data_IF_967103166720
#
_entry.id   IF_967103166720
#
_cell.length_a   1.000
_cell.length_b   1.000
_cell.length_c   1.000
_cell.angle_alpha   90.00
_cell.angle_beta   90.00
_cell.angle_gamma   90.00
#
_symmetry.space_group_name_H-M   'P 1'
#
loop_
_entity.id
_entity.type
_entity.pdbx_description
1 polymer ?
#
# COMPACT_ATOMS: atom_id res chain seq x y z
N UNK A 1 -25.43 -1.27 -13.42
CA UNK A 1 -24.88 -0.20 -14.33
C UNK A 1 -23.40 -1.45 -15.23
N UNK A 2 -23.76 -1.23 -16.68
CA UNK A 2 -22.50 -1.84 -17.69
C UNK A 2 -21.29 -1.52 -17.63
N UNK A 3 -20.01 -2.43 -18.13
CA UNK A 3 -18.85 -1.99 -17.89
C UNK A 3 -18.05 -1.03 -18.58
N UNK A 4 -19.25 -0.84 -19.90
CA UNK A 4 -18.91 0.25 -20.65
C UNK A 4 -19.33 1.56 -20.37
N UNK A 5 -20.73 1.55 -19.30
CA UNK A 5 -20.94 2.85 -19.19
C UNK A 5 -20.41 3.39 -17.96
N UNK A 6 -19.50 2.61 -17.64
CA UNK A 6 -17.95 2.75 -16.40
C UNK A 6 -17.07 3.60 -17.24
N UNK A 7 -17.17 2.25 -18.33
CA UNK A 7 -15.76 3.27 -18.73
C UNK A 7 -15.53 4.19 -19.21
N UNK A 8 -17.17 4.46 -20.49
CA UNK A 8 -17.38 6.13 -20.88
C UNK A 8 -17.81 7.44 -19.97
N UNK A 9 -17.52 7.07 -18.57
CA UNK A 9 -18.19 7.95 -17.46
C UNK A 9 -16.83 8.22 -17.15
N UNK A 10 -15.29 7.64 -17.03
CA UNK A 10 -14.70 7.41 -16.23
C UNK A 10 -13.36 8.62 -17.41
N UNK A 11 -13.98 8.27 -18.81
CA UNK A 11 -13.36 8.85 -20.15
C UNK A 11 -13.95 10.48 -20.06
N UNK A 12 -14.87 10.42 -19.74
CA UNK A 12 -15.73 11.62 -19.36
C UNK A 12 -14.83 12.92 -18.17
N UNK A 13 -14.67 12.07 -16.98
CA UNK A 13 -14.40 12.67 -15.94
C UNK A 13 -12.84 12.95 -15.97
N UNK A 14 -12.03 12.19 -17.02
CA UNK A 14 -10.77 12.04 -17.02
C UNK A 14 -10.52 13.48 -17.85
N UNK A 15 -11.59 13.28 -19.15
CA UNK A 15 -10.93 14.23 -19.86
C UNK A 15 -11.33 16.25 -19.47
N UNK A 16 -12.38 15.75 -18.19
CA UNK A 16 -12.45 17.54 -17.75
C UNK A 16 -11.32 17.70 -16.53
N UNK A 17 -10.33 17.07 -16.35
CA UNK A 17 -8.89 17.10 -15.57
C UNK A 17 -7.98 16.70 -16.29
N UNK A 18 -7.70 17.62 -17.53
CA UNK A 18 -6.53 17.96 -17.81
C UNK A 18 -5.69 19.32 -16.75
N UNK A 19 -4.91 18.83 -16.54
CA UNK A 19 -4.11 19.48 -15.18
C UNK A 19 -3.49 20.23 -15.02
N UNK A 20 -4.23 21.55 -14.42
CA UNK A 20 -4.25 22.77 -13.99
C UNK A 20 -3.80 23.25 -12.54
N UNK A 21 -2.60 22.78 -12.16
CA UNK A 21 -2.21 22.75 -10.90
C UNK A 21 -2.51 24.11 -9.57
N UNK A 22 -2.70 24.94 -10.57
CA UNK A 22 -3.13 26.28 -10.09
C UNK A 22 -4.76 26.52 -9.14
N UNK A 23 -5.23 25.51 -9.64
CA UNK A 23 -6.66 25.39 -8.92
C UNK A 23 -6.97 24.19 -7.84
N UNK A 24 -6.54 23.93 -6.96
CA UNK A 24 -6.43 23.12 -6.16
C UNK A 24 -6.31 23.86 -4.72
N UNK A 25 -7.62 23.90 -4.08
CA UNK A 25 -7.67 24.77 -2.36
C UNK A 25 -6.69 24.71 -1.27
N UNK A 26 -6.12 23.66 -1.18
CA UNK A 26 -5.01 23.08 -0.47
C UNK A 26 -4.10 21.67 -0.93
N UNK A 27 -3.11 21.69 -0.09
CA UNK A 27 -2.22 20.18 -0.40
C UNK A 27 -3.29 19.25 0.33
N UNK A 28 -3.70 19.21 1.28
CA UNK A 28 -5.05 18.28 2.08
C UNK A 28 -5.93 17.58 0.69
N UNK A 29 -6.30 18.60 0.18
CA UNK A 29 -7.30 18.22 -1.43
C UNK A 29 -6.83 17.16 -2.36
N UNK A 30 -5.32 17.62 -2.60
CA UNK A 30 -4.50 16.94 -3.83
C UNK A 30 -4.13 15.64 -3.63
N UNK A 31 -3.74 15.00 -1.86
CA UNK A 31 -3.88 14.26 -0.60
C UNK A 31 -4.46 13.45 -1.16
N UNK A 32 -6.03 13.74 -0.52
CA UNK A 32 -7.05 12.79 -0.92
C UNK A 32 -7.68 12.65 -2.53
N UNK A 33 -7.54 13.27 -3.00
CA UNK A 33 -7.85 12.95 -4.72
C UNK A 33 -6.67 11.74 -4.62
N UNK A 34 -5.12 12.31 -4.93
CA UNK A 34 -4.51 11.01 -5.25
C UNK A 34 -5.05 9.49 -4.46
N UNK A 35 -5.33 9.44 -3.68
CA UNK A 35 -5.42 8.19 -2.24
C UNK A 35 -7.47 7.79 -3.38
N UNK A 36 -8.26 8.67 -3.67
CA UNK A 36 -9.40 7.91 -4.57
C UNK A 36 -8.78 7.66 -5.54
N UNK A 37 -8.08 8.35 -6.26
CA UNK A 37 -7.97 8.10 -7.59
C UNK A 37 -7.13 5.98 -7.84
N UNK A 38 -6.24 6.01 -6.61
CA UNK A 38 -5.55 4.54 -6.05
C UNK A 38 -6.84 3.79 -6.29
N UNK A 39 -7.47 4.43 -4.86
CA UNK A 39 -8.98 3.36 -4.99
C UNK A 39 -9.63 2.64 -5.66
N UNK A 40 -9.48 3.59 -6.89
CA UNK A 40 -10.45 3.31 -8.03
C UNK A 40 -9.72 2.13 -8.65
N UNK A 41 -8.41 2.50 -9.03
CA UNK A 41 -7.55 1.45 -9.87
C UNK A 41 -7.49 0.13 -9.35
N UNK A 42 -7.50 0.03 -7.50
CA UNK A 42 -7.06 -1.13 -6.77
C UNK A 42 -8.73 -2.21 -6.50
N UNK A 43 -9.92 -1.34 -6.97
CA UNK A 43 -11.03 -1.92 -7.08
C UNK A 43 -11.30 -2.00 -8.65
N UNK A 44 -10.60 -2.00 -9.17
CA UNK A 44 -10.74 -2.97 -10.79
C UNK A 44 -9.89 -4.11 -11.28
N UNK A 45 -8.57 -3.71 -10.31
CA UNK A 45 -8.21 -5.08 -10.74
C UNK A 45 -7.83 -6.70 -10.78
N UNK A 46 -7.25 -7.41 -11.16
CA UNK A 46 -8.25 -8.87 -11.83
C UNK A 46 -7.83 -9.34 -9.82
N UNK A 47 -9.06 -9.66 -9.85
CA UNK A 47 -9.78 -10.69 -8.62
C UNK A 47 -8.44 -11.73 -7.92
N UNK A 48 -7.63 -12.93 -8.68
CA UNK A 48 -6.87 -13.30 -9.10
C UNK A 48 -4.87 -12.65 -8.60
N UNK A 49 -4.96 -11.43 -9.14
CA UNK A 49 -3.73 -10.68 -9.17
C UNK A 49 -3.90 -10.19 -7.34
N UNK A 50 -4.85 -9.49 -7.24
CA UNK A 50 -5.38 -8.89 -5.91
C UNK A 50 -4.85 -10.31 -4.97
N UNK A 51 -5.51 -11.89 -5.09
CA UNK A 51 -5.47 -12.34 -4.36
C UNK A 51 -4.11 -13.39 -3.76
N UNK A 52 -3.42 -13.14 -4.81
CA UNK A 52 -2.17 -13.63 -4.54
C UNK A 52 -1.09 -12.44 -4.61
N UNK A 53 -1.11 -11.34 -4.44
CA UNK A 53 -0.80 -10.50 -3.81
C UNK A 53 -1.09 -10.64 -2.20
N UNK A 54 -2.26 -10.63 -1.74
CA UNK A 54 -2.45 -10.28 -0.22
C UNK A 54 -2.04 -11.35 0.44
N UNK A 55 -2.08 -12.94 -0.45
CA UNK A 55 -1.43 -14.31 0.36
C UNK A 55 -0.08 -13.82 0.60
N UNK A 56 0.92 -13.31 -0.41
CA UNK A 56 2.10 -12.68 -0.34
C UNK A 56 1.93 -11.83 1.10
N UNK A 57 1.45 -10.80 1.52
CA UNK A 57 1.39 -9.93 2.34
C UNK A 57 1.28 -10.65 3.54
N UNK A 58 -0.14 -11.57 3.71
CA UNK A 58 0.14 -12.82 4.59
C UNK A 58 1.05 -13.67 5.49
N UNK A 59 1.77 -13.74 3.97
CA UNK A 59 3.29 -14.56 4.36
C UNK A 59 4.06 -13.73 4.95
N UNK A 60 4.38 -12.62 4.56
CA UNK A 60 5.34 -11.59 4.97
C UNK A 60 5.10 -10.84 6.58
N UNK A 61 4.08 -10.76 6.45
CA UNK A 61 3.69 -10.81 8.38
C UNK A 61 3.74 -11.50 9.37
N UNK A 62 4.02 -12.89 8.61
CA UNK A 62 4.67 -14.02 9.48
C UNK A 62 6.43 -13.40 10.12
N UNK A 63 7.07 -12.69 8.76
CA UNK A 63 8.44 -12.03 9.53
C UNK A 63 8.13 -11.41 10.91
N UNK A 64 7.14 -11.03 11.13
CA UNK A 64 7.07 -10.22 12.60
C UNK A 64 6.75 -10.81 13.20
N UNK A 65 5.96 -11.88 13.41
CA UNK A 65 6.18 -13.06 14.54
C UNK A 65 8.00 -13.98 14.59
N UNK A 66 8.46 -14.22 13.33
CA UNK A 66 9.24 -15.02 13.15
C UNK A 66 10.37 -14.06 14.35
N UNK A 67 10.72 -12.40 13.51
CA UNK A 67 11.35 -11.42 14.07
C UNK A 67 11.72 -11.62 15.77
N UNK A 68 9.82 -11.30 16.17
CA UNK A 68 9.87 -11.05 17.44
C UNK A 68 9.94 -12.15 18.72
N UNK A 69 9.75 -13.81 17.87
CA UNK A 69 10.26 -15.10 18.57
C UNK A 69 11.60 -15.61 19.05
N UNK A 70 12.32 -14.76 17.48
CA UNK A 70 13.62 -14.90 17.88
C UNK A 70 14.32 -13.78 19.05
N UNK A 71 13.61 -12.87 18.64
CA UNK A 71 14.52 -11.71 19.73
C UNK A 71 13.71 -11.93 21.34
N UNK A 72 12.66 -12.99 21.40
CA UNK A 72 12.48 -12.88 22.70
C UNK A 72 13.19 -13.81 23.09
N UNK A 73 13.73 -15.15 22.55
CA UNK A 73 14.84 -16.35 22.53
C UNK A 73 15.81 -15.38 22.98
N UNK A 74 16.66 -14.71 22.37
CA UNK A 74 17.61 -14.26 22.34
C UNK A 74 18.13 -13.17 23.34
N UNK A 75 17.01 -12.09 23.35
CA UNK A 75 17.29 -11.25 24.48
C UNK A 75 16.55 -11.33 26.19
N UNK A 76 15.85 -12.64 26.45
CA UNK A 76 15.35 -12.74 27.65
C UNK A 76 16.49 -12.67 28.47
N UNK A 77 16.40 -11.66 29.72
CA UNK A 77 17.35 -11.72 30.77
C UNK A 77 17.87 -10.27 30.86
N UNK A 78 17.89 -9.35 29.21
CA UNK A 78 19.00 -8.65 28.92
C UNK A 78 18.13 -7.21 29.19
N UNK A 79 18.04 -6.07 29.84
CA UNK A 79 17.91 -5.15 30.28
C UNK A 79 17.38 -4.41 29.01
N UNK A 80 16.35 -4.09 28.99
CA UNK A 80 15.77 -3.49 27.40
C UNK A 80 15.69 -4.30 26.22
N UNK A 81 15.41 -6.17 26.49
CA UNK A 81 15.46 -7.01 25.66
C UNK A 81 13.62 -6.70 25.36
N UNK A 82 13.16 -6.60 25.87
CA UNK A 82 11.69 -6.12 25.50
C UNK A 82 11.39 -5.32 24.37
N UNK A 83 12.58 -3.72 24.41
CA UNK A 83 12.17 -2.91 23.47
C UNK A 83 12.77 -3.58 22.09
N UNK A 84 13.50 -4.21 22.34
CA UNK A 84 13.97 -4.63 21.05
C UNK A 84 13.00 -5.80 20.09
N UNK A 85 12.52 -6.82 21.44
CA UNK A 85 11.66 -8.00 20.82
C UNK A 85 10.01 -6.85 20.50
N UNK A 86 9.98 -5.92 21.01
CA UNK A 86 8.72 -4.93 19.81
C UNK A 86 8.79 -4.19 18.38
N UNK A 87 10.14 -4.48 18.53
CA UNK A 87 11.30 -3.82 17.11
C UNK A 87 10.72 -5.17 16.24
N UNK A 88 10.41 -6.63 16.55
CA UNK A 88 10.37 -7.66 15.51
C UNK A 88 9.18 -7.14 15.20
N UNK A 89 8.10 -6.93 15.93
CA UNK A 89 6.71 -6.59 15.09
C UNK A 89 6.92 -5.82 13.68
N UNK A 90 7.71 -4.70 13.66
CA UNK A 90 7.61 -3.81 12.47
C UNK A 90 8.37 -4.21 10.94
N UNK A 91 8.73 -5.50 11.30
CA UNK A 91 9.67 -6.15 10.30
C UNK A 91 8.87 -6.53 8.85
N UNK A 92 7.66 -7.00 9.09
CA UNK A 92 6.54 -7.93 8.54
C UNK A 92 5.64 -6.62 7.87
N UNK A 93 5.78 -5.19 8.23
CA UNK A 93 5.29 -4.11 7.38
C UNK A 93 6.25 -3.46 6.93
N UNK A 94 7.29 -3.93 7.34
CA UNK A 94 8.49 -3.23 6.44
C UNK A 94 8.30 -4.25 5.02
N UNK A 95 8.35 -5.38 4.96
CA UNK A 95 8.65 -5.98 4.05
C UNK A 95 7.03 -5.99 2.91
N UNK A 96 5.83 -5.81 3.46
CA UNK A 96 5.06 -5.89 3.38
C UNK A 96 4.77 -4.27 2.42
N UNK A 97 5.35 -3.32 2.76
CA UNK A 97 5.34 -1.46 2.29
C UNK A 97 6.43 -2.02 1.46
N UNK A 98 7.23 -2.19 1.79
CA UNK A 98 8.62 -2.21 0.44
C UNK A 98 8.57 -2.98 -0.87
N UNK A 99 7.50 -4.21 -0.68
CA UNK A 99 6.89 -5.32 -1.79
C UNK A 99 5.65 -4.36 -2.72
N UNK A 100 5.22 -3.49 -1.95
CA UNK A 100 4.13 -3.11 -2.55
C UNK A 100 2.66 -4.01 -2.18
N UNK A 101 2.56 -4.84 -0.99
CA UNK A 101 1.74 -6.33 -1.26
C UNK A 101 0.39 -5.47 -0.29
N UNK A 102 -0.28 -6.72 -0.63
CA UNK A 102 -1.88 -6.04 -0.51
C UNK A 102 -2.15 -6.27 0.87
N UNK A 103 -1.96 -5.40 2.05
CA UNK A 103 -2.71 -6.12 3.45
C UNK A 103 -3.96 -5.31 3.26
N UNK A 104 -4.97 -5.65 4.09
CA UNK A 104 -6.32 -5.07 4.47
C UNK A 104 -6.40 -4.36 5.31
N UNK A 105 -5.85 -3.92 6.44
CA UNK A 105 -5.39 -2.62 7.17
C UNK A 105 -4.94 -1.84 6.32
N UNK A 106 -4.51 -1.54 5.47
CA UNK A 106 -3.60 -0.84 4.25
C UNK A 106 -4.81 0.06 3.67
N UNK A 107 -5.55 -1.24 2.68
CA UNK A 107 -6.46 -0.93 2.12
C UNK A 107 -7.72 -0.40 1.78
N UNK A 108 -8.47 -0.08 3.37
CA UNK A 108 -9.44 0.50 4.43
C UNK A 108 -9.63 1.52 3.71
N UNK A 109 -8.74 2.31 4.35
CA UNK A 109 -8.93 3.96 3.68
C UNK A 109 -9.23 4.33 2.27
N UNK A 110 -8.29 3.38 1.20
CA UNK A 110 -7.95 4.30 0.23
C UNK A 110 -9.40 3.35 -0.63
N UNK A 111 -9.81 2.37 -0.36
CA UNK A 111 -11.36 1.83 -0.70
C UNK A 111 -12.41 2.24 -0.47
N UNK A 112 -12.73 2.75 0.54
CA UNK A 112 -13.39 3.71 0.83
C UNK A 112 -13.85 5.00 0.84
N UNK A 113 -12.75 5.57 0.07
CA UNK A 113 -13.10 7.13 -0.10
C UNK A 113 -13.61 6.86 -1.79
N UNK A 114 -13.54 6.43 -2.95
CA UNK A 114 -14.59 6.00 -4.08
C UNK A 114 -15.93 5.92 -3.38
N UNK A 115 -16.39 4.82 -2.72
CA UNK A 115 -17.33 4.67 -2.16
C UNK A 115 -18.38 5.81 -1.15
N UNK A 116 -17.64 6.39 -0.81
CA UNK A 116 -18.04 7.48 -0.42
C UNK A 116 -18.31 8.86 -0.86
N UNK A 117 -17.52 8.85 -2.02
CA UNK A 117 -17.76 9.69 -3.05
C UNK A 117 -19.11 9.69 -4.00
N UNK A 118 -19.35 8.08 -3.91
CA UNK A 118 -20.61 7.91 -4.91
C UNK A 118 -21.15 6.82 -4.19
N UNK A 119 -22.07 6.78 -3.42
CA UNK A 119 -22.62 5.44 -2.66
C UNK A 119 -23.70 4.89 -3.63
N UNK A 120 -22.82 4.19 -3.98
CA UNK A 120 -23.99 3.35 -5.32
C UNK A 120 -23.50 2.07 -4.35
N UNK A 121 -25.06 0.67 -4.66
CA UNK A 121 -24.86 -0.55 -4.36
C UNK A 121 -24.10 -1.43 -4.82
N UNK A 122 -23.43 -0.30 -6.13
CA UNK A 122 -22.63 -1.12 -6.75
C UNK A 122 -21.26 -0.89 -6.66
N UNK A 123 -21.19 0.21 -5.90
CA UNK A 123 -19.92 0.45 -5.19
C UNK A 123 -19.52 -0.12 -4.33
N UNK A 124 -20.47 -0.30 -2.96
CA UNK A 124 -20.52 -1.38 -1.97
C UNK A 124 -20.09 -2.39 -2.46
N UNK A 125 -20.69 -2.94 -3.38
CA UNK A 125 -20.14 -4.41 -3.74
C UNK A 125 -18.96 -4.70 -4.17
N UNK A 126 -18.63 -3.79 -4.98
CA UNK A 126 -16.84 -3.78 -5.33
C UNK A 126 -16.01 -3.86 -4.39
N UNK A 127 -16.27 -2.81 -3.59
CA UNK A 127 -15.90 -2.86 -1.77
C UNK A 127 -15.84 -3.92 -1.09
N UNK A 128 -17.08 -4.61 -1.01
CA UNK A 128 -16.93 -5.72 0.00
C UNK A 128 -15.99 -6.85 -0.94
N UNK A 129 -16.51 -6.73 -2.43
CA UNK A 129 -15.68 -7.66 -2.85
C UNK A 129 -13.85 -7.88 -2.83
N UNK A 130 -13.51 -6.67 -2.79
CA UNK A 130 -12.15 -6.50 -2.72
C UNK A 130 -11.89 -6.07 -0.97
N UNK A 131 -12.40 -6.24 -0.26
CA UNK A 131 -12.18 -6.41 1.13
C UNK A 131 -11.90 -8.04 1.96
N UNK A 132 -13.02 -8.66 0.93
CA UNK A 132 -13.22 -10.09 1.75
C UNK A 132 -12.13 -10.38 0.63
N UNK A 133 -11.50 -10.61 -0.48
CA UNK A 133 -10.55 -11.43 -1.44
C UNK A 133 -9.40 -11.13 -0.83
N UNK A 134 -9.06 -9.62 -0.22
CA UNK A 134 -7.75 -9.22 0.64
C UNK A 134 -7.89 -9.91 1.80
N UNK A 135 -8.68 -9.98 2.80
CA UNK A 135 -8.57 -10.34 4.10
C UNK A 135 -8.54 -12.44 4.06
N UNK A 136 -9.19 -12.89 3.28
CA UNK A 136 -9.26 -13.99 2.69
C UNK A 136 -7.56 -14.15 2.51
N UNK A 137 -7.01 -13.59 1.44
CA UNK A 137 -5.59 -13.96 0.94
C UNK A 137 -4.78 -13.48 2.47
N UNK A 138 -4.78 -12.52 2.87
CA UNK A 138 -3.89 -12.27 4.43
C UNK A 138 -4.02 -13.52 5.41
N UNK A 139 -5.17 -14.11 5.76
CA UNK A 139 -5.66 -15.15 7.05
C UNK A 139 -4.89 -16.07 5.90
N UNK A 140 -5.42 -17.09 4.36
CA UNK A 140 -4.23 -17.98 4.07
C UNK A 140 -2.70 -18.06 4.28
N UNK A 141 -2.09 -16.72 3.82
CA UNK A 141 -1.05 -16.45 4.09
C UNK A 141 -0.61 -16.63 5.61
N UNK A 142 -0.66 -16.20 6.66
CA UNK A 142 -1.06 -16.37 7.50
C UNK A 142 -0.78 -17.71 7.76
N UNK A 143 -2.19 -18.30 8.19
CA UNK A 143 -2.67 -19.49 8.19
C UNK A 143 -0.87 -20.50 7.68
N UNK A 144 -0.66 -20.41 6.60
CA UNK A 144 0.53 -21.04 5.56
C UNK A 144 1.80 -20.96 6.78
N UNK A 145 2.26 -19.57 6.79
CA UNK A 145 3.29 -19.06 8.03
C UNK A 145 3.21 -20.14 8.93
N UNK A 146 1.99 -19.63 9.65
CA UNK A 146 1.43 -20.82 10.78
C UNK A 146 2.13 -22.09 11.10
N UNK A 147 1.30 -22.35 10.15
CA UNK A 147 1.45 -24.20 9.55
C UNK A 147 3.41 -24.40 9.36
N UNK A 148 3.90 -23.51 8.41
CA UNK A 148 5.18 -23.66 8.26
C UNK A 148 6.07 -23.46 9.58
N UNK A 149 6.11 -23.07 10.65
CA UNK A 149 6.79 -22.35 11.45
C UNK A 149 6.20 -23.59 12.84
N UNK A 150 5.04 -24.26 12.94
CA UNK A 150 4.61 -25.57 13.52
C UNK A 150 5.21 -26.71 13.31
N UNK A 151 5.35 -26.92 11.95
CA UNK A 151 5.75 -28.56 11.07
C UNK A 151 7.09 -28.32 10.49
N UNK A 152 7.36 -27.69 9.75
CA UNK A 152 8.76 -27.36 9.02
C UNK A 152 9.75 -27.43 10.07
N UNK A 153 10.96 -27.97 9.40
CA UNK A 153 12.33 -28.33 11.02
C UNK A 153 13.15 -27.20 10.69
N UNK A 154 12.87 -26.28 10.45
CA UNK A 154 12.84 -24.78 10.62
C UNK A 154 13.86 -23.97 11.54
N UNK A 155 13.13 -24.53 12.69
CA UNK A 155 13.22 -23.55 14.18
C UNK A 155 13.79 -24.58 14.99
N UNK A 156 14.38 -24.39 16.19
CA UNK A 156 14.50 -24.86 16.91
C UNK A 156 13.64 -25.07 18.67
N UNK A 157 13.27 -26.05 18.96
CA UNK A 157 12.10 -26.41 19.83
C UNK A 157 12.38 -24.96 20.98
N UNK A 158 12.98 -24.42 21.47
CA UNK A 158 12.72 -22.91 22.26
C UNK A 158 12.34 -21.53 21.44
N UNK A 159 12.49 -21.53 19.73
CA UNK A 159 11.80 -20.46 19.36
C UNK A 159 10.51 -20.66 18.79
N UNK A 160 10.65 -22.58 18.51
CA UNK A 160 9.01 -22.68 18.03
C UNK A 160 8.12 -22.04 19.96
N UNK A 161 8.27 -22.59 21.03
CA UNK A 161 7.59 -22.44 22.33
C UNK A 161 7.19 -20.83 22.71
N UNK A 162 8.54 -20.18 21.87
CA UNK A 162 7.97 -18.51 21.72
C UNK A 162 7.59 -17.95 21.12
N UNK A 163 6.84 -18.73 20.12
CA UNK A 163 5.65 -18.52 19.14
C UNK A 163 4.49 -18.87 19.54
N UNK A 164 4.72 -20.06 20.18
CA UNK A 164 3.29 -20.18 20.90
C UNK A 164 3.15 -19.37 22.20
N UNK A 165 3.89 -19.26 23.12
CA UNK A 165 3.67 -18.14 24.40
C UNK A 165 3.86 -16.78 23.42
N UNK A 166 4.46 -16.22 23.06
CA UNK A 166 3.65 -14.72 22.15
C UNK A 166 1.95 -14.67 21.50
N UNK A 167 1.86 -16.16 20.67
CA UNK A 167 0.42 -16.03 20.34
C UNK A 167 -0.82 -16.20 21.73
N UNK A 168 -0.39 -17.21 22.58
CA UNK A 168 -1.24 -17.09 23.88
C UNK A 168 -1.41 -15.76 25.03
N UNK A 169 -0.22 -14.89 24.76
CA UNK A 169 -0.51 -13.97 25.39
C UNK A 169 -1.32 -12.54 24.62
N UNK A 170 -1.12 -12.94 23.42
CA UNK A 170 -2.40 -12.34 22.36
C UNK A 170 -4.08 -12.07 22.95
N UNK A 171 -4.13 -13.67 23.16
CA UNK A 171 -5.46 -14.52 23.15
C UNK A 171 -5.74 -14.22 24.84
N UNK A 172 -4.87 -13.85 25.36
CA UNK A 172 -5.36 -13.44 27.02
C UNK A 172 -6.59 -12.14 26.97
N UNK A 173 -6.20 -11.16 25.66
CA UNK A 173 -7.42 -10.15 25.82
C UNK A 173 -8.90 -10.64 25.53
N UNK A 174 -9.28 -9.87 26.06
CA UNK A 174 -11.11 -9.81 26.06
C UNK A 174 -11.48 -9.79 24.36
N UNK A 175 -12.55 -9.89 24.40
CA UNK A 175 -13.07 -9.47 23.09
C UNK A 175 -13.23 -7.79 22.67
N UNK A 176 -13.22 -7.30 23.96
CA UNK A 176 -13.49 -5.60 23.85
C UNK A 176 -12.33 -4.86 24.06
N UNK A 177 -11.28 -5.72 24.62
CA UNK A 177 -9.82 -4.98 24.58
C UNK A 177 -9.07 -5.15 23.25
N UNK A 178 -9.49 -6.23 21.97
CA UNK A 178 -9.29 -6.60 21.11
C UNK A 178 -9.56 -5.96 20.61
N UNK A 179 -11.10 -5.35 20.08
CA UNK A 179 -11.52 -4.64 19.60
C UNK A 179 -11.35 -2.58 20.00
N UNK A 180 -10.90 -2.49 21.02
CA UNK A 180 -9.97 -1.54 21.77
C UNK A 180 -9.14 -1.22 20.77
N UNK A 181 -7.96 -2.60 21.17
CA UNK A 181 -6.73 -2.24 20.44
C UNK A 181 -6.46 -1.90 18.87
N UNK A 182 -7.66 -3.02 17.66
CA UNK A 182 -7.94 -2.41 16.89
C UNK A 182 -8.14 -1.19 15.93
N UNK A 183 -8.65 -0.32 17.07
CA UNK A 183 -9.27 0.57 16.39
C UNK A 183 -7.84 1.58 16.84
N UNK A 184 -7.26 1.74 17.98
CA UNK A 184 -5.41 2.52 17.55
C UNK A 184 -4.52 2.18 16.44
N UNK A 185 -4.78 0.50 16.22
CA UNK A 185 -3.33 -0.06 14.95
C UNK A 185 -4.41 0.64 14.00
N UNK A 186 -6.05 0.21 13.99
CA UNK A 186 -6.50 0.92 12.42
C UNK A 186 -6.02 2.49 12.21
N UNK A 187 -5.92 3.31 13.35
CA UNK A 187 -5.66 4.71 13.01
C UNK A 187 -4.35 4.97 12.44
N UNK A 188 -3.53 4.06 13.42
CA UNK A 188 -1.92 4.19 12.88
C UNK A 188 -1.96 3.67 11.63
N UNK A 189 -2.66 2.85 11.47
CA UNK A 189 -1.94 2.24 9.95
C UNK A 189 -2.65 3.35 8.96
N UNK A 190 -3.91 4.04 9.14
CA UNK A 190 -4.60 4.76 8.56
C UNK A 190 -3.48 5.84 8.16
N UNK A 191 -3.30 6.70 9.47
CA UNK A 191 -2.05 7.97 9.37
C UNK A 191 -1.10 7.42 8.56
N UNK A 192 -0.34 6.52 8.42
CA UNK A 192 0.52 6.01 7.90
C UNK A 192 0.43 5.76 5.98
N UNK A 193 -0.99 5.42 5.93
CA UNK A 193 -1.51 5.60 4.18
C UNK A 193 -1.25 7.28 3.71
N UNK A 194 -1.88 7.84 4.97
CA UNK A 194 -2.02 9.49 4.65
C UNK A 194 -0.35 10.29 4.38
N UNK A 195 0.34 9.69 4.86
CA UNK A 195 1.78 10.15 4.96
C UNK A 195 2.25 9.54 3.38
N UNK A 196 2.33 8.73 2.78
CA UNK A 196 2.86 8.55 1.65
C UNK A 196 2.74 9.70 0.35
N UNK A 197 1.65 10.24 0.08
CA UNK A 197 1.55 11.04 -0.90
C UNK A 197 2.35 12.28 -0.55
N UNK A 198 2.92 12.42 0.64
CA UNK A 198 3.80 13.98 1.12
C UNK A 198 5.04 13.21 1.16
N UNK A 199 5.80 12.48 0.96
CA UNK A 199 6.95 11.68 0.89
C UNK A 199 7.27 11.77 -0.66
N UNK A 200 6.65 12.02 -1.57
CA UNK A 200 6.79 11.53 -3.22
C UNK A 200 6.81 10.34 -3.22
N UNK A 201 6.34 9.63 -2.41
CA UNK A 201 6.84 8.42 -2.62
C UNK A 201 5.78 7.06 -3.64
N UNK A 202 4.67 8.12 -4.43
CA UNK A 202 3.55 7.34 -5.28
C UNK A 202 4.33 8.07 -7.29
N UNK A 203 5.78 8.14 -7.25
CA UNK A 203 6.31 8.84 -8.54
C UNK A 203 5.24 7.51 -9.83
N UNK A 204 4.68 8.70 -10.38
CA UNK A 204 4.09 8.51 -11.71
C UNK A 204 4.64 7.13 -12.52
N UNK A 205 4.08 6.57 -12.41
CA UNK A 205 4.46 5.53 -13.62
C UNK A 205 3.18 5.12 -14.81
N UNK A 206 2.80 5.86 -15.35
CA UNK A 206 1.84 6.54 -16.49
C UNK A 206 1.91 7.68 -17.52
N UNK A 207 2.95 8.44 -17.03
CA UNK A 207 2.35 10.16 -17.32
C UNK A 207 3.59 10.57 -18.64
N UNK A 208 4.64 10.12 -17.99
CA UNK A 208 5.74 10.84 -19.02
C UNK A 208 5.85 10.03 -20.35
N UNK A 209 5.23 9.04 -20.80
CA UNK A 209 5.09 8.59 -22.10
C UNK A 209 4.64 9.15 -23.29
N UNK A 210 4.00 10.83 -22.82
CA UNK A 210 3.10 11.67 -23.49
C UNK A 210 3.53 12.47 -23.81
N UNK A 211 4.00 13.55 -23.12
CA UNK A 211 5.35 14.80 -22.65
C UNK A 211 6.18 14.18 -23.76
N UNK A 212 6.97 13.75 -24.24
CA UNK A 212 8.12 13.53 -25.06
C UNK A 212 7.32 13.41 -26.96
N UNK A 213 6.23 13.16 -27.19
CA UNK A 213 5.93 13.00 -28.54
C UNK A 213 5.19 14.31 -28.95
N UNK A 214 4.92 14.86 -28.31
CA UNK A 214 4.35 16.77 -28.54
C UNK A 214 5.19 17.89 -28.21
N UNK A 215 6.58 18.27 -28.48
CA UNK A 215 6.67 19.62 -28.76
C UNK A 215 7.11 19.62 -30.79
N UNK A 216 5.57 20.57 -31.24
CA UNK A 216 5.93 21.83 -32.07
C UNK A 216 7.16 22.47 -31.91
N UNK A 217 7.88 22.77 -32.45
CA UNK A 217 9.23 23.97 -32.41
C UNK A 217 9.83 24.09 -31.14
N UNK A 218 10.89 23.39 -31.39
CA UNK A 218 12.54 23.31 -30.51
C UNK A 218 13.28 24.96 -31.02
N UNK A 219 13.37 25.59 -30.54
CA UNK A 219 14.64 26.70 -30.70
C UNK A 219 15.41 26.47 -29.69
N UNK A 220 16.40 26.20 -29.92
CA UNK A 220 17.67 25.92 -28.87
C UNK A 220 18.79 26.84 -29.32
N UNK A 221 18.61 27.76 -27.90
CA UNK A 221 19.47 29.02 -28.13
C UNK A 221 21.24 28.50 -27.69
N UNK A 222 21.38 27.86 -27.14
CA UNK A 222 22.87 27.35 -26.47
C UNK A 222 23.66 25.88 -27.22
N UNK A 223 24.14 26.65 -28.56
CA UNK A 223 25.26 25.88 -28.72
C UNK A 223 26.65 27.43 -29.70
N UNK A 224 27.19 27.74 -28.44
CA UNK A 224 28.08 28.53 -28.84
C UNK A 224 29.46 28.03 -29.87
N UNK A 225 29.56 28.61 -30.89
CA UNK A 225 30.64 28.89 -31.51
C UNK A 225 31.41 27.89 -32.16
N UNK A 226 31.55 28.55 -33.63
CA UNK A 226 32.86 27.80 -34.52
C UNK A 226 32.47 28.53 -35.90
N UNK A 227 33.11 29.31 -35.96
CA UNK A 227 33.70 30.37 -37.67
C UNK A 227 32.45 30.10 -38.57
N UNK A 228 32.48 31.46 -39.09
CA UNK A 228 33.21 31.91 -40.58
C UNK A 228 31.97 33.00 -41.39
N UNK A 229 32.64 34.36 -41.07
CA UNK A 229 31.93 35.48 -42.06
C UNK A 229 31.99 34.86 -43.40
N UNK A 230 31.52 35.06 -44.43
CA UNK A 230 31.51 36.11 -45.46
C UNK A 230 30.64 36.76 -45.97
N UNK A 231 30.63 38.58 -45.83
CA UNK A 231 30.31 39.34 -46.88
C UNK A 231 29.16 39.11 -47.64
N UNK A 232 28.44 40.17 -48.49
CA UNK A 232 27.84 40.38 -49.18
C UNK A 232 26.45 39.68 -49.32
N UNK A 233 24.92 40.46 -49.79
CA UNK A 233 25.05 41.40 -50.65
C UNK A 233 23.79 41.59 -50.73
N UNK A 234 23.08 42.91 -51.33
CA UNK A 234 21.75 43.14 -51.56
C UNK A 234 20.81 43.37 -51.08
#
# INVERSE_FOLDING_TARGET
>A
MTKEKWKVRKISVVKEIEVNEDRLPSRAMAIHEHIRQEGEKEMERDALALLWSAIAAGLSMGASLLAKGIFHVKLEGIPGGFLLENLGYTFGFIIVIMARQQLFTENTVTAVLPVMHNPTLGNVGLLMRLWSVVLAGNLIGTAVAAWAFNYMPIFDEPTRQAFVSIAEDVMKNSPTEMFANAIISGWLVATMVWMFPVAGGRQNRGDYSHDLAYRPGGYHPYCGGLGRDPLSGV
#
